data_IF_344188131241
#
_entry.id   IF_344188131241
#
_cell.length_a   1.000
_cell.length_b   1.000
_cell.length_c   1.000
_cell.angle_alpha   90.00
_cell.angle_beta   90.00
_cell.angle_gamma   90.00
#
_symmetry.space_group_name_H-M   'P 1'
#
loop_
_entity.id
_entity.type
_entity.pdbx_description
1 polymer ?
#
# COMPACT_ATOMS: atom_id res chain seq x y z
N UNK A 1 -53.95 7.97 -6.15
CA UNK A 1 -53.21 9.35 -5.83
C UNK A 1 -51.93 9.50 -5.04
N UNK A 2 -51.45 8.47 -5.13
CA UNK A 2 -50.01 9.56 -4.55
C UNK A 2 -48.94 10.15 -5.02
N UNK A 3 -48.54 11.29 -5.08
CA UNK A 3 -48.05 12.23 -5.81
C UNK A 3 -46.46 11.75 -5.92
N UNK A 4 -46.37 10.98 -6.73
CA UNK A 4 -44.45 11.07 -6.95
C UNK A 4 -43.38 11.84 -6.55
N UNK A 5 -43.78 12.81 -6.38
CA UNK A 5 -43.71 14.51 -5.85
C UNK A 5 -42.75 14.25 -4.21
N UNK A 6 -41.30 13.78 -4.47
CA UNK A 6 -40.68 14.83 -3.49
C UNK A 6 -40.60 13.36 -2.47
N UNK A 7 -39.46 12.35 -2.80
CA UNK A 7 -38.31 12.23 -1.56
C UNK A 7 -36.97 11.83 -2.32
N UNK A 8 -36.44 13.00 -3.09
CA UNK A 8 -34.89 12.84 -3.26
C UNK A 8 -34.27 13.36 -2.23
N UNK A 9 -33.80 11.75 -1.57
CA UNK A 9 -32.44 11.86 -0.86
C UNK A 9 -31.06 11.99 -1.56
N UNK A 10 -30.60 13.36 -1.92
CA UNK A 10 -29.66 13.28 -2.58
C UNK A 10 -28.32 12.90 -0.92
N UNK A 11 -28.37 11.97 -0.47
CA UNK A 11 -27.23 11.66 0.20
C UNK A 11 -25.92 11.73 -0.93
N UNK A 12 -25.41 12.70 -0.71
CA UNK A 12 -23.92 13.49 -0.85
C UNK A 12 -23.09 13.16 0.41
N UNK A 13 -22.90 11.85 0.54
CA UNK A 13 -21.88 11.36 1.54
C UNK A 13 -20.69 11.84 0.38
N UNK A 14 -19.94 12.06 0.53
CA UNK A 14 -18.56 12.22 0.26
C UNK A 14 -18.20 11.01 0.35
N UNK A 15 -18.10 10.16 -0.62
CA UNK A 15 -16.87 8.59 -0.37
C UNK A 15 -15.74 9.51 -0.36
N UNK A 16 -15.18 9.82 0.73
CA UNK A 16 -13.95 9.32 0.68
C UNK A 16 -13.32 8.44 -0.02
N UNK A 17 -13.19 8.85 -1.32
CA UNK A 17 -12.70 7.32 -1.95
C UNK A 17 -11.49 7.37 -1.65
N UNK A 18 -11.20 6.34 -0.56
CA UNK A 18 -10.27 5.33 -0.39
C UNK A 18 -9.58 4.77 -1.84
N UNK A 19 -8.25 5.40 -2.27
CA UNK A 19 -8.40 5.04 -3.96
C UNK A 19 -7.62 3.41 -3.35
N UNK A 20 -8.77 1.99 -3.21
CA UNK A 20 -8.52 1.32 -2.86
C UNK A 20 -7.98 0.60 -4.12
N UNK A 21 -6.54 0.83 -4.73
CA UNK A 21 -6.37 0.05 -6.23
C UNK A 21 -6.30 -1.39 -5.63
N UNK A 22 -6.87 -2.53 -6.18
CA UNK A 22 -7.25 -4.13 -6.27
C UNK A 22 -5.53 -4.14 -7.60
N UNK A 23 -4.64 -4.71 -7.09
CA UNK A 23 -3.98 -5.57 -7.85
C UNK A 23 -3.59 -7.19 -7.70
N UNK A 24 -4.63 -7.65 -9.05
CA UNK A 24 -4.39 -8.98 -9.21
C UNK A 24 -3.46 -9.95 -10.17
N UNK A 25 -2.16 -10.48 -9.18
CA UNK A 25 -1.25 -11.09 -10.70
C UNK A 25 -1.10 -12.43 -10.60
N UNK A 26 -1.02 -13.19 -11.34
CA UNK A 26 -0.66 -14.60 -11.25
C UNK A 26 0.57 -14.88 -10.92
N UNK A 27 0.61 -16.51 -10.22
CA UNK A 27 1.23 -17.26 -9.22
C UNK A 27 3.01 -17.52 -10.00
N UNK A 28 4.07 -16.65 -9.77
CA UNK A 28 5.09 -16.53 -10.19
C UNK A 28 5.40 -15.21 -10.80
N UNK A 29 4.50 -14.47 -10.97
CA UNK A 29 4.12 -12.80 -11.41
C UNK A 29 5.04 -12.19 -10.72
N UNK A 30 5.82 -10.91 -10.71
CA UNK A 30 6.28 -9.68 -10.18
C UNK A 30 5.08 -8.83 -9.88
N UNK A 31 5.02 -8.44 -8.75
CA UNK A 31 3.51 -6.95 -7.98
C UNK A 31 4.81 -5.90 -8.10
N UNK A 32 4.14 -4.64 -8.73
CA UNK A 32 4.81 -3.76 -8.26
C UNK A 32 3.77 -2.42 -7.49
N UNK A 33 3.93 -1.89 -6.12
CA UNK A 33 2.84 -1.23 -5.90
C UNK A 33 3.66 0.18 -5.15
N UNK A 34 3.19 1.31 -5.56
CA UNK A 34 3.72 3.03 -5.64
C UNK A 34 2.75 3.61 -4.41
N UNK A 35 3.32 4.22 -3.72
CA UNK A 35 2.80 5.03 -2.95
C UNK A 35 3.63 5.95 -2.99
N UNK A 36 2.40 7.56 -2.90
CA UNK A 36 2.56 8.62 -2.48
C UNK A 36 2.82 9.26 -1.81
N UNK A 37 3.88 10.02 -1.14
CA UNK A 37 3.74 10.72 -0.14
C UNK A 37 3.92 12.36 -0.06
N UNK A 38 3.33 12.98 1.05
CA UNK A 38 3.30 14.34 1.30
C UNK A 38 4.49 14.90 1.55
N UNK A 39 5.15 14.02 2.35
CA UNK A 39 6.69 15.00 2.98
C UNK A 39 7.75 14.50 2.55
N UNK A 40 9.22 15.10 2.10
CA UNK A 40 10.29 14.50 1.94
C UNK A 40 10.65 13.45 2.23
N UNK A 41 11.12 12.65 1.16
CA UNK A 41 12.17 11.17 1.34
C UNK A 41 13.28 11.37 1.25
N UNK A 42 13.81 12.59 1.43
CA UNK A 42 15.33 12.81 1.74
C UNK A 42 15.84 13.06 2.99
N UNK A 43 14.85 13.30 3.84
CA UNK A 43 14.89 13.38 5.18
C UNK A 43 14.13 12.32 5.82
N UNK A 44 12.95 11.80 5.45
CA UNK A 44 12.14 10.58 6.12
C UNK A 44 12.34 9.13 5.56
N UNK A 45 12.23 8.21 6.42
CA UNK A 45 11.95 7.21 5.98
C UNK A 45 9.95 6.42 5.45
N UNK A 46 10.28 5.57 4.65
CA UNK A 46 8.73 5.05 4.49
C UNK A 46 9.01 3.31 4.78
N UNK A 47 8.24 2.75 5.77
CA UNK A 47 8.09 1.66 5.60
C UNK A 47 6.97 0.68 4.63
N UNK A 48 6.94 -0.47 4.57
CA UNK A 48 5.60 -1.36 3.99
C UNK A 48 5.30 -2.34 5.17
N UNK A 49 4.28 -2.30 4.80
CA UNK A 49 3.50 -3.09 5.92
C UNK A 49 2.87 -4.33 5.06
N UNK A 50 2.56 -5.28 5.53
CA UNK A 50 1.18 -5.97 4.81
C UNK A 50 0.54 -6.74 6.14
N UNK A 51 -0.68 -6.85 5.44
CA UNK A 51 -1.94 -7.47 6.01
C UNK A 51 -2.64 -8.77 5.33
N UNK A 52 -2.17 -9.78 5.54
CA UNK A 52 -3.09 -11.27 4.69
C UNK A 52 -4.34 -10.98 5.59
N UNK A 53 -4.95 -12.09 4.94
CA UNK A 53 -6.79 -11.50 5.78
C UNK A 53 -6.58 -12.98 6.62
N UNK A 54 -7.23 -12.85 7.97
CA UNK A 54 -7.49 -13.42 9.50
C UNK A 54 -6.25 -12.78 9.95
N UNK A 55 -5.17 -12.14 9.53
CA UNK A 55 -3.60 -12.33 10.54
C UNK A 55 -3.18 -10.90 10.79
N UNK A 56 -2.30 -10.55 12.03
CA UNK A 56 -1.79 -9.29 12.02
C UNK A 56 -1.11 -8.70 11.05
N UNK A 57 -1.20 -7.48 11.37
CA UNK A 57 0.21 -6.59 10.46
C UNK A 57 1.62 -7.48 10.38
N UNK A 58 1.89 -7.34 9.58
CA UNK A 58 3.49 -8.00 9.05
C UNK A 58 4.40 -6.87 8.56
N UNK A 59 5.37 -6.31 9.39
CA UNK A 59 6.57 -5.61 8.75
C UNK A 59 7.62 -5.95 7.62
N UNK A 60 7.39 -5.35 6.42
CA UNK A 60 8.37 -6.27 5.17
C UNK A 60 9.40 -5.40 5.66
N UNK A 61 9.91 -4.03 5.57
CA UNK A 61 10.49 -3.53 5.49
C UNK A 61 10.52 -1.98 5.49
N UNK A 62 11.62 -0.74 5.56
CA UNK A 62 11.65 0.20 5.71
C UNK A 62 13.01 1.12 4.72
N UNK A 63 12.44 1.95 4.33
CA UNK A 63 13.61 3.02 3.57
C UNK A 63 14.00 4.30 3.64
N UNK A 64 14.87 5.21 3.98
CA UNK A 64 15.45 6.21 3.43
C UNK A 64 16.81 6.30 2.22
N UNK A 65 17.29 7.47 2.23
CA UNK A 65 18.13 7.54 0.96
C UNK A 65 19.55 7.55 1.73
N UNK A 66 19.62 6.77 2.74
CA UNK A 66 20.94 6.46 3.22
C UNK A 66 20.90 4.89 3.71
N UNK A 67 19.92 4.33 4.30
CA UNK A 67 19.98 2.96 4.88
C UNK A 67 18.77 2.61 4.55
N UNK A 68 18.55 0.57 4.44
CA UNK A 68 17.29 0.39 4.32
C UNK A 68 17.34 -1.05 5.44
N UNK A 69 16.24 -1.52 6.13
CA UNK A 69 15.90 -2.48 6.98
C UNK A 69 14.64 -3.70 6.37
N UNK A 70 14.93 -4.61 6.42
CA UNK A 70 13.86 -5.60 5.76
C UNK A 70 13.34 -6.92 7.25
N UNK A 71 12.41 -7.56 6.93
CA UNK A 71 12.10 -8.57 7.84
C UNK A 71 12.94 -9.87 7.36
N UNK A 72 13.74 -10.42 8.02
CA UNK A 72 14.82 -11.55 7.50
C UNK A 72 14.12 -12.79 6.82
N UNK A 73 12.68 -13.03 7.29
CA UNK A 73 11.93 -14.03 6.35
C UNK A 73 11.26 -13.30 4.86
N UNK A 74 11.20 -11.63 4.99
CA UNK A 74 10.68 -11.56 3.19
C UNK A 74 11.98 -10.12 2.64
N UNK A 75 12.82 -10.68 3.03
CA UNK A 75 13.99 -9.98 2.81
C UNK A 75 14.14 -10.22 1.04
N UNK A 76 14.42 -11.69 0.43
CA UNK A 76 14.73 -12.08 -0.82
C UNK A 76 13.22 -12.29 -1.52
N UNK A 77 12.07 -11.41 -0.67
CA UNK A 77 10.44 -11.70 -1.83
C UNK A 77 10.34 -10.55 -1.77
N UNK A 78 10.87 -9.28 -1.26
CA UNK A 78 9.86 -7.91 -1.35
C UNK A 78 11.72 -6.90 -1.35
N UNK A 79 11.65 -6.11 -2.51
CA UNK A 79 12.10 -4.74 -2.13
C UNK A 79 11.86 -3.69 -2.53
N UNK A 80 12.50 -2.43 -1.55
CA UNK A 80 11.62 -1.34 -1.36
C UNK A 80 12.91 0.17 -2.42
N UNK A 81 11.57 0.70 -3.22
CA UNK A 81 12.74 1.92 -4.08
C UNK A 81 11.55 3.09 -3.40
N UNK A 82 13.19 4.33 -3.73
CA UNK A 82 12.58 5.53 -3.69
C UNK A 82 12.77 6.57 -4.48
N UNK A 83 11.90 6.83 -4.74
CA UNK A 83 12.11 8.37 -5.64
C UNK A 83 11.67 10.04 -4.94
N UNK A 84 12.67 10.21 -4.14
CA UNK A 84 12.67 11.02 -3.66
C UNK A 84 12.11 13.06 -4.68
N UNK A 85 12.58 12.61 -6.02
CA UNK A 85 11.79 13.37 -6.71
C UNK A 85 10.51 13.73 -7.40
N UNK A 86 9.71 12.75 -7.19
CA UNK A 86 8.37 12.37 -7.51
C UNK A 86 7.42 12.25 -5.95
N UNK A 87 8.32 11.98 -4.88
CA UNK A 87 7.83 11.49 -3.45
C UNK A 87 7.41 10.13 -3.73
N UNK A 88 7.71 8.85 -4.10
CA UNK A 88 6.99 8.18 -4.89
C UNK A 88 8.01 6.87 -3.64
N UNK A 89 7.26 5.85 -3.03
CA UNK A 89 7.83 4.54 -2.45
C UNK A 89 7.59 3.70 -3.09
N UNK A 90 8.30 2.80 -3.49
CA UNK A 90 7.82 1.79 -4.53
C UNK A 90 8.22 0.02 -3.69
N UNK A 91 7.37 -0.76 -3.31
CA UNK A 91 7.10 -1.98 -3.34
C UNK A 91 7.77 -2.71 -4.09
N UNK A 92 8.59 -3.68 -4.58
CA UNK A 92 8.62 -4.61 -5.02
C UNK A 92 8.64 -6.02 -4.77
N UNK A 93 7.28 -7.01 -5.28
CA UNK A 93 7.35 -8.16 -5.42
C UNK A 93 7.72 -9.35 -6.20
N UNK A 94 8.71 -10.26 -5.66
CA UNK A 94 9.18 -11.10 -6.84
C UNK A 94 8.68 -12.79 -6.61
N UNK A 95 8.27 -13.86 -7.22
CA UNK A 95 7.70 -14.89 -7.35
C UNK A 95 6.47 -14.91 -6.55
N UNK A 96 5.42 -14.16 -7.13
CA UNK A 96 4.50 -13.88 -5.96
C UNK A 96 3.77 -15.07 -6.17
N UNK A 97 2.64 -15.60 -4.87
CA UNK A 97 2.13 -16.97 -4.41
C UNK A 97 1.28 -16.41 -3.65
N UNK A 98 -0.09 -17.47 -3.51
CA UNK A 98 -0.96 -16.99 -2.99
C UNK A 98 -1.16 -16.42 -1.82
N UNK A 99 -0.23 -17.14 -0.99
CA UNK A 99 0.10 -17.06 0.58
C UNK A 99 0.64 -15.51 0.39
N UNK A 100 0.75 -14.79 -0.19
CA UNK A 100 1.17 -13.06 -0.27
C UNK A 100 0.00 -12.43 -0.20
N UNK A 101 -0.84 -12.51 -0.73
CA UNK A 101 -1.82 -11.81 -0.98
C UNK A 101 -2.67 -11.46 0.76
N UNK A 102 -2.86 -9.47 0.27
CA UNK A 102 -2.54 -9.15 1.44
C UNK A 102 -3.38 -7.73 1.25
N UNK A 103 -3.20 -7.14 2.45
CA UNK A 103 -3.49 -5.25 2.21
C UNK A 103 -1.89 -5.01 2.60
N UNK A 104 -1.51 -3.83 1.53
CA UNK A 104 -0.19 -3.45 1.58
C UNK A 104 -0.32 -2.11 1.99
N UNK A 105 -0.08 -1.46 3.05
CA UNK A 105 0.54 -0.14 3.83
C UNK A 105 1.81 0.43 3.46
N UNK A 106 1.76 1.42 3.02
CA UNK A 106 3.34 2.23 2.76
C UNK A 106 2.66 3.66 4.78
N UNK A 107 3.48 3.36 5.30
CA UNK A 107 3.42 4.23 6.48
C UNK A 107 4.91 5.18 6.67
N UNK A 108 4.87 6.58 7.38
CA UNK A 108 6.30 7.01 8.11
C UNK A 108 7.12 6.10 8.86
N UNK A 109 5.69 5.62 10.10
CA UNK A 109 6.32 5.46 11.47
C UNK A 109 5.45 4.07 11.54
N UNK A 110 6.96 2.89 12.03
CA UNK A 110 6.09 1.82 12.58
C UNK A 110 5.21 1.68 13.11
N UNK A 111 4.12 1.09 13.29
CA UNK A 111 3.14 0.87 14.15
C UNK A 111 3.33 -0.28 15.31
#
# INVERSE_FOLDING_TARGET
MISVALLLLLAAGSCESHIITSVTVQPGQRLTISCQVSYSLSSYGTSWIRQPEGKGLEWIGWKYTGDSSYKESLKNKFSIDLDPSSKTVTLNGQNMQPEDSAVYYCAREPQ
#
